data_IF_148400325602
#
_entry.id   IF_148400325602
#
_cell.length_a   1.000
_cell.length_b   1.000
_cell.length_c   1.000
_cell.angle_alpha   90.00
_cell.angle_beta   90.00
_cell.angle_gamma   90.00
#
_symmetry.space_group_name_H-M   'P 1'
#
loop_
_entity.id
_entity.type
_entity.pdbx_description
1 polymer ?
#
# COMPACT_ATOMS: atom_id res chain seq x y z
N UNK A 1 -17.48 -9.75 24.27
CA UNK A 1 -17.43 -10.66 24.29
C UNK A 1 -18.23 -11.38 23.17
N UNK A 2 -17.94 -11.21 22.03
CA UNK A 2 -19.29 -11.97 21.00
C UNK A 2 -19.51 -13.40 21.18
N UNK A 3 -20.74 -13.72 21.83
CA UNK A 3 -20.99 -15.18 21.95
C UNK A 3 -21.16 -15.92 20.64
N UNK A 4 -20.55 -17.00 20.56
CA UNK A 4 -20.72 -17.43 19.48
C UNK A 4 -22.23 -18.13 19.24
N UNK A 5 -22.85 -18.10 18.10
CA UNK A 5 -24.22 -18.44 18.00
C UNK A 5 -24.32 -19.33 16.40
N UNK A 6 -22.78 -19.73 15.99
CA UNK A 6 -23.09 -20.61 15.25
C UNK A 6 -23.78 -22.02 15.57
N UNK A 7 -23.68 -22.62 16.58
CA UNK A 7 -24.59 -24.07 17.33
C UNK A 7 -25.77 -23.43 17.10
N UNK A 8 -26.32 -22.24 17.41
CA UNK A 8 -27.67 -22.07 17.07
C UNK A 8 -28.19 -21.82 16.44
N UNK A 9 -27.98 -21.31 15.14
CA UNK A 9 -28.23 -21.43 13.76
C UNK A 9 -28.04 -22.85 12.92
N UNK A 10 -27.21 -23.63 13.27
CA UNK A 10 -27.26 -24.81 12.78
C UNK A 10 -28.52 -25.62 13.76
N UNK A 11 -28.57 -25.89 14.92
CA UNK A 11 -29.81 -26.34 15.35
C UNK A 11 -31.39 -25.86 14.80
N UNK A 12 -31.29 -24.57 14.26
CA UNK A 12 -32.39 -24.04 13.95
C UNK A 12 -32.72 -24.61 12.20
N UNK A 13 -31.66 -24.75 11.45
CA UNK A 13 -31.40 -25.12 10.49
C UNK A 13 -31.97 -26.49 9.89
N UNK A 14 -31.89 -27.49 11.20
CA UNK A 14 -32.54 -28.68 10.63
C UNK A 14 -34.25 -29.34 11.26
N UNK A 15 -34.64 -28.42 11.56
CA UNK A 15 -36.14 -28.15 11.78
C UNK A 15 -36.87 -27.94 10.66
N UNK A 16 -36.69 -27.44 9.27
CA UNK A 16 -37.60 -27.07 7.88
C UNK A 16 -36.79 -27.49 7.04
N UNK A 17 -36.98 -29.05 6.78
CA UNK A 17 -36.43 -30.09 6.16
C UNK A 17 -37.40 -29.74 4.81
N UNK A 18 -38.08 -29.18 4.69
CA UNK A 18 -38.89 -29.28 3.02
C UNK A 18 -39.02 -28.68 2.00
N UNK A 19 -38.11 -27.59 2.00
CA UNK A 19 -37.71 -26.29 0.68
C UNK A 19 -36.41 -25.95 0.04
N UNK A 20 -35.41 -27.96 -0.40
CA UNK A 20 -34.52 -27.47 -1.12
C UNK A 20 -34.60 -27.87 -2.59
N UNK A 21 -34.71 -26.29 -2.86
CA UNK A 21 -34.54 -26.08 -4.39
C UNK A 21 -33.20 -24.84 -3.96
N UNK A 22 -31.94 -25.69 -3.75
CA UNK A 22 -30.85 -25.61 -3.68
C UNK A 22 -30.42 -24.12 -5.04
N UNK A 23 -30.85 -22.96 -4.86
CA UNK A 23 -30.43 -21.60 -5.41
C UNK A 23 -28.62 -21.92 -5.00
N UNK A 24 -28.16 -22.45 -5.32
CA UNK A 24 -26.15 -22.71 -5.10
C UNK A 24 -25.85 -21.60 -6.03
N UNK A 25 -25.78 -20.16 -5.72
CA UNK A 25 -25.22 -18.79 -6.03
C UNK A 25 -23.60 -19.56 -5.87
N UNK A 26 -23.38 -19.60 -7.39
CA UNK A 26 -22.42 -20.64 -7.44
C UNK A 26 -20.76 -19.57 -7.57
N UNK A 27 -20.55 -19.48 -6.48
CA UNK A 27 -19.43 -18.98 -5.41
C UNK A 27 -18.50 -19.53 -6.03
N UNK A 28 -17.61 -19.15 -7.51
CA UNK A 28 -16.58 -19.75 -8.14
C UNK A 28 -15.38 -20.58 -6.64
N UNK A 29 -15.14 -21.40 -6.47
CA UNK A 29 -13.91 -21.97 -5.70
C UNK A 29 -12.99 -21.35 -4.97
N UNK A 30 -12.93 -21.33 -3.82
CA UNK A 30 -12.08 -20.49 -3.04
C UNK A 30 -10.63 -20.09 -3.50
N UNK A 31 -10.09 -20.27 -4.89
CA UNK A 31 -9.12 -20.10 -5.17
C UNK A 31 -8.55 -18.36 -5.99
N UNK A 32 -9.88 -17.99 -6.32
CA UNK A 32 -9.87 -16.92 -7.53
C UNK A 32 -10.30 -15.49 -7.40
N UNK A 33 -10.90 -15.47 -6.36
CA UNK A 33 -11.14 -13.74 -5.97
C UNK A 33 -10.15 -12.90 -5.39
N UNK A 34 -9.60 -12.51 -6.60
CA UNK A 34 -8.47 -11.11 -6.28
C UNK A 34 -6.85 -11.87 -6.22
N UNK A 35 -6.72 -13.36 -6.23
CA UNK A 35 -5.37 -13.83 -5.86
C UNK A 35 -3.88 -13.20 -6.28
N UNK A 36 -3.89 -12.49 -7.60
CA UNK A 36 -3.24 -12.16 -8.23
C UNK A 36 -3.20 -10.65 -7.68
N UNK A 37 -4.05 -10.22 -7.33
CA UNK A 37 -4.15 -8.38 -6.63
C UNK A 37 -3.26 -9.09 -5.20
N UNK A 38 -3.56 -9.62 -4.83
CA UNK A 38 -2.90 -9.88 -3.18
C UNK A 38 -1.63 -10.54 -3.42
N UNK A 39 -1.49 -10.97 -4.34
CA UNK A 39 0.16 -11.56 -4.52
C UNK A 39 1.22 -10.52 -5.43
N UNK A 40 0.34 -9.36 -5.36
CA UNK A 40 0.86 -8.30 -6.10
C UNK A 40 1.06 -7.14 -4.86
N UNK A 41 -0.01 -7.20 -3.63
CA UNK A 41 0.10 -6.22 -2.43
C UNK A 41 1.13 -7.02 -1.57
N UNK A 42 1.44 -7.81 -1.54
CA UNK A 42 2.45 -8.86 -0.51
C UNK A 42 3.11 -8.31 -0.58
N UNK A 43 3.96 -8.81 -2.29
CA UNK A 43 5.04 -8.22 -3.44
C UNK A 43 5.79 -7.33 -2.42
N UNK A 44 4.54 -6.61 -3.26
CA UNK A 44 5.13 -4.41 -2.77
C UNK A 44 5.30 -4.19 -1.29
N UNK A 45 4.37 -5.06 0.02
CA UNK A 45 4.54 -5.27 1.45
C UNK A 45 6.00 -5.39 1.73
N UNK A 46 6.46 -6.84 0.97
CA UNK A 46 7.69 -7.53 1.85
C UNK A 46 8.84 -6.63 1.03
N UNK A 47 8.44 -5.81 -0.12
CA UNK A 47 9.63 -4.81 -0.53
C UNK A 47 10.46 -3.81 0.53
N UNK A 48 8.45 -3.07 0.80
CA UNK A 48 8.47 -2.02 2.06
C UNK A 48 9.04 -2.69 3.11
N UNK A 49 9.14 -3.42 4.01
CA UNK A 49 9.75 -4.09 5.15
C UNK A 49 11.26 -4.60 4.63
N UNK A 50 11.73 -4.46 3.62
CA UNK A 50 13.09 -4.72 3.30
C UNK A 50 13.99 -3.59 3.38
N UNK A 51 13.07 -2.93 2.51
CA UNK A 51 13.48 -0.62 2.62
C UNK A 51 13.71 -0.65 4.06
N UNK A 52 12.44 -0.78 4.84
CA UNK A 52 12.70 -0.73 6.41
C UNK A 52 13.84 -1.29 7.39
N UNK A 53 14.09 -2.50 7.12
CA UNK A 53 15.20 -3.30 7.25
C UNK A 53 16.90 -2.64 6.92
N UNK A 54 16.63 -2.12 5.90
CA UNK A 54 17.61 -1.59 5.19
C UNK A 54 18.06 -0.17 5.46
N UNK A 55 17.18 0.14 5.90
CA UNK A 55 17.35 2.01 6.90
C UNK A 55 17.78 1.57 8.08
N UNK A 56 16.98 0.60 8.63
CA UNK A 56 17.81 0.54 9.71
C UNK A 56 19.30 -0.41 10.23
N UNK A 57 19.67 -0.78 8.90
CA UNK A 57 20.97 -1.17 8.81
C UNK A 57 21.85 0.25 8.60
N UNK A 58 21.12 0.60 8.00
CA UNK A 58 21.89 2.25 7.37
C UNK A 58 22.56 3.22 8.36
N UNK A 59 21.33 3.12 9.52
CA UNK A 59 21.69 3.69 10.48
C UNK A 59 22.76 2.95 11.45
N UNK A 60 22.71 2.32 11.73
CA UNK A 60 24.20 1.00 12.17
C UNK A 60 25.30 1.24 12.17
N UNK A 61 25.11 1.35 10.22
CA UNK A 61 26.43 1.62 9.48
C UNK A 61 26.99 3.19 9.78
N UNK A 62 26.35 3.98 9.63
CA UNK A 62 26.30 5.09 9.96
C UNK A 62 27.09 5.60 11.04
N UNK A 63 26.10 5.16 12.56
CA UNK A 63 27.25 5.20 13.53
C UNK A 63 28.56 4.47 13.78
N UNK A 64 28.69 3.26 13.21
CA UNK A 64 30.16 3.21 13.29
C UNK A 64 30.82 3.64 11.89
N UNK A 65 30.55 3.61 11.63
CA UNK A 65 31.47 5.14 10.37
C UNK A 65 31.80 6.61 11.15
N UNK A 66 30.72 6.99 12.42
CA UNK A 66 31.33 8.23 12.75
C UNK A 66 31.93 8.05 14.24
N UNK A 67 32.20 6.59 14.62
CA UNK A 67 32.56 6.07 15.77
C UNK A 67 34.23 5.60 15.75
N UNK A 68 34.56 5.55 14.52
CA UNK A 68 35.57 5.27 14.42
C UNK A 68 36.97 6.44 13.26
N UNK A 69 37.96 6.66 13.86
CA UNK A 69 38.70 7.63 13.28
C UNK A 69 39.14 7.53 12.00
N UNK A 70 39.14 6.10 11.49
CA UNK A 70 39.46 5.75 10.24
C UNK A 70 38.36 4.53 9.74
N UNK A 71 37.93 5.38 8.71
CA UNK A 71 36.70 4.20 8.50
C UNK A 71 37.28 3.24 7.00
N UNK A 72 37.24 2.14 7.70
CA UNK A 72 36.44 0.58 7.17
C UNK A 72 36.16 1.27 5.45
N UNK A 73 37.14 0.67 4.50
CA UNK A 73 36.36 0.83 3.46
C UNK A 73 35.46 -0.23 3.32
N UNK A 74 35.67 -1.34 3.72
CA UNK A 74 34.53 -2.59 3.72
C UNK A 74 33.28 -1.79 3.95
N UNK A 75 33.03 -1.33 5.41
CA UNK A 75 31.59 -0.14 6.13
C UNK A 75 30.88 0.58 5.05
N UNK A 76 31.89 1.37 4.51
CA UNK A 76 31.34 2.08 3.27
C UNK A 76 31.06 1.48 2.31
N UNK A 77 31.44 0.18 1.68
CA UNK A 77 30.91 -0.54 0.29
C UNK A 77 29.58 -0.96 0.89
N UNK A 78 29.48 -1.37 2.18
CA UNK A 78 28.18 -2.15 2.40
C UNK A 78 27.44 -0.91 2.93
N UNK A 79 27.44 0.28 2.99
CA UNK A 79 27.07 1.37 3.08
C UNK A 79 26.13 1.57 1.50
N UNK A 80 26.99 2.22 0.54
CA UNK A 80 26.76 2.33 -0.38
C UNK A 80 25.48 1.36 -1.23
N UNK A 81 26.05 0.14 -1.05
CA UNK A 81 25.19 -1.11 -1.50
C UNK A 81 23.64 -1.04 -0.57
N UNK A 82 23.70 -0.75 0.54
CA UNK A 82 22.40 -0.41 1.05
C UNK A 82 21.52 0.68 0.21
N UNK A 83 22.33 1.70 0.05
CA UNK A 83 21.98 3.13 -0.17
C UNK A 83 21.40 2.82 -1.73
N UNK A 84 22.04 1.60 -2.32
CA UNK A 84 21.61 1.57 -3.97
C UNK A 84 20.21 1.04 -3.99
N UNK A 85 20.82 -0.42 -2.97
CA UNK A 85 19.12 -1.29 -2.61
C UNK A 85 18.03 -0.72 -2.28
N UNK A 86 18.10 0.83 -1.17
CA UNK A 86 17.34 1.18 -0.82
C UNK A 86 16.58 1.82 -2.27
N UNK A 87 16.93 2.47 -2.79
CA UNK A 87 16.62 3.28 -4.24
C UNK A 87 16.25 2.39 -5.27
N UNK A 88 16.53 1.37 -5.29
CA UNK A 88 16.34 0.46 -6.38
C UNK A 88 14.82 -0.10 -6.13
N UNK A 89 14.51 -0.54 -4.61
CA UNK A 89 13.43 -1.17 -3.85
C UNK A 89 12.26 -0.61 -4.18
N UNK A 90 12.65 1.31 -3.51
CA UNK A 90 11.97 1.92 -3.66
C UNK A 90 11.37 3.00 -4.86
N UNK A 91 12.11 2.38 -5.79
CA UNK A 91 11.93 2.83 -7.44
C UNK A 91 10.75 1.88 -8.01
N UNK A 92 11.00 0.48 -7.58
CA UNK A 92 9.88 -0.19 -7.91
C UNK A 92 8.62 -0.80 -7.47
N UNK A 93 8.59 -0.10 -5.99
CA UNK A 93 7.38 0.26 -4.99
C UNK A 93 6.65 1.52 -5.59
N UNK A 94 7.13 2.43 -5.66
CA UNK A 94 6.57 3.61 -6.63
C UNK A 94 6.06 2.57 -7.76
N UNK A 95 6.81 2.65 -8.89
CA UNK A 95 5.97 1.91 -10.12
C UNK A 95 5.03 1.14 -9.94
N UNK A 96 5.54 -0.33 -9.02
CA UNK A 96 3.48 -0.65 -8.31
C UNK A 96 2.79 -0.35 -8.26
N UNK A 97 2.64 0.67 -6.93
CA UNK A 97 2.26 1.45 -6.70
C UNK A 97 0.71 2.23 -7.82
N UNK A 98 1.73 2.99 -8.57
CA UNK A 98 1.09 3.75 -9.72
C UNK A 98 0.41 2.54 -10.72
N UNK A 99 0.66 1.57 -10.86
CA UNK A 99 0.11 0.73 -12.01
C UNK A 99 -1.02 0.61 -10.86
N UNK A 100 -1.12 0.02 -9.84
CA UNK A 100 -2.71 0.39 -9.07
C UNK A 100 -3.17 1.38 -8.54
N UNK A 101 -2.85 2.56 -8.89
CA UNK A 101 -3.34 3.94 -8.98
C UNK A 101 -4.31 3.80 -10.20
N UNK A 102 -3.72 3.74 -11.45
CA UNK A 102 -4.19 3.65 -12.78
C UNK A 102 -5.25 2.61 -12.88
N UNK A 103 -5.02 1.47 -12.05
CA UNK A 103 -6.54 0.33 -12.50
C UNK A 103 -7.27 0.58 -11.71
N UNK A 104 -7.15 1.30 -10.53
CA UNK A 104 -8.46 1.92 -9.89
C UNK A 104 -9.02 3.01 -10.80
N UNK A 105 -8.36 3.71 -11.16
CA UNK A 105 -9.35 4.89 -11.83
C UNK A 105 -9.86 4.53 -13.54
N UNK A 106 -9.42 3.14 -13.98
CA UNK A 106 -9.62 2.70 -14.91
C UNK A 106 -11.25 1.77 -14.47
N UNK A 107 -11.41 1.09 -13.64
CA UNK A 107 -12.41 0.27 -13.04
C UNK A 107 -13.52 1.49 -12.34
N UNK A 108 -12.74 2.35 -12.00
CA UNK A 108 -14.16 3.93 -11.16
C UNK A 108 -14.96 4.18 -12.57
N UNK A 109 -14.36 4.21 -13.68
CA UNK A 109 -15.04 5.06 -14.77
C UNK A 109 -15.78 3.48 -15.06
N UNK A 110 -15.66 2.27 -15.15
CA UNK A 110 -16.57 1.03 -15.49
C UNK A 110 -17.64 0.96 -14.82
N UNK A 111 -17.46 0.63 -13.63
CA UNK A 111 -17.96 0.26 -12.12
C UNK A 111 -17.98 0.75 -10.53
N UNK A 112 -19.08 1.89 -10.66
CA UNK A 112 -18.14 2.70 -9.37
C UNK A 112 -18.86 2.23 -7.51
N UNK A 113 -19.11 1.06 -7.84
CA UNK A 113 -18.67 0.39 -6.70
C UNK A 113 -19.38 -1.27 -6.22
N UNK A 114 -18.04 -2.08 -6.29
CA UNK A 114 -17.67 -2.81 -6.52
C UNK A 114 -17.07 -3.30 -4.98
N UNK A 115 -17.30 -4.27 -4.53
CA UNK A 115 -15.92 -4.67 -3.09
C UNK A 115 -14.88 -5.04 -4.00
N UNK A 116 -14.51 -5.57 -4.66
CA UNK A 116 -13.29 -5.53 -5.71
C UNK A 116 -12.62 -4.09 -5.39
N UNK A 117 -13.20 -2.98 -5.96
CA UNK A 117 -12.77 -1.39 -6.32
C UNK A 117 -12.50 -0.89 -4.62
N UNK A 118 -13.21 -1.34 -3.84
CA UNK A 118 -13.17 -0.92 -2.62
C UNK A 118 -11.45 -1.64 -2.07
N UNK A 119 -11.79 -2.61 -1.79
CA UNK A 119 -10.14 -3.61 -1.15
C UNK A 119 -8.83 -3.06 -2.20
N UNK A 120 -9.09 -3.14 -3.80
CA UNK A 120 -7.87 -2.02 -4.13
C UNK A 120 -7.55 -0.93 -3.76
N UNK A 121 -8.49 -0.21 -3.29
CA UNK A 121 -8.71 1.41 -2.90
C UNK A 121 -7.89 1.42 -1.52
N UNK A 122 -8.35 0.39 -0.76
CA UNK A 122 -7.88 0.59 0.83
C UNK A 122 -6.58 -0.04 0.65
N UNK A 123 -6.29 -1.13 -0.07
CA UNK A 123 -4.91 -1.68 -0.12
C UNK A 123 -3.81 -0.85 -0.57
N UNK A 124 -3.73 -0.68 -1.56
CA UNK A 124 -2.98 1.13 -2.09
C UNK A 124 -2.53 1.79 -1.24
N UNK A 125 -4.09 2.41 -0.86
CA UNK A 125 -3.81 3.66 0.60
C UNK A 125 -3.08 3.22 1.43
N UNK A 126 -3.12 2.05 2.33
CA UNK A 126 -2.32 1.29 3.79
C UNK A 126 -0.97 1.17 2.97
N UNK A 127 -0.51 0.79 1.65
CA UNK A 127 0.81 0.24 1.14
C UNK A 127 1.55 1.60 0.79
N UNK A 128 0.71 2.71 0.55
CA UNK A 128 1.55 4.27 -0.06
C UNK A 128 1.57 4.52 0.97
N UNK A 129 0.80 5.18 2.29
CA UNK A 129 1.21 5.12 3.90
C UNK A 129 2.04 4.80 4.43
N UNK A 130 2.22 3.37 4.52
CA UNK A 130 3.51 2.48 4.81
C UNK A 130 4.98 2.92 4.37
N UNK A 131 4.52 3.37 2.95
CA UNK A 131 5.63 3.29 1.99
C UNK A 131 6.25 4.81 2.24
N UNK A 132 5.42 5.43 2.21
CA UNK A 132 6.02 7.19 2.71
C UNK A 132 6.52 7.28 4.12
N UNK A 133 5.78 6.61 5.09
CA UNK A 133 6.32 6.70 6.97
C UNK A 133 7.95 6.24 6.45
N UNK A 134 8.07 4.92 5.71
CA UNK A 134 9.58 4.42 5.54
C UNK A 134 10.56 5.27 5.16
N UNK A 135 9.82 5.81 4.02
CA UNK A 135 10.68 6.80 3.33
C UNK A 135 11.36 8.21 3.86
N UNK A 136 10.47 8.80 5.10
CA UNK A 136 10.36 9.70 5.63
C UNK A 136 11.35 9.13 6.98
N UNK A 137 11.55 8.05 7.60
CA UNK A 137 12.66 7.66 8.67
C UNK A 137 13.76 7.65 7.35
N UNK A 138 13.69 7.15 6.57
CA UNK A 138 15.51 7.19 5.70
C UNK A 138 15.40 8.42 5.67
N UNK A 139 15.11 9.45 5.06
CA UNK A 139 15.26 10.66 4.96
C UNK A 139 15.47 11.35 6.30
N UNK A 140 14.70 11.03 7.40
CA UNK A 140 15.28 11.34 8.80
C UNK A 140 16.82 10.86 9.12
N UNK A 141 16.89 9.81 8.81
CA UNK A 141 18.34 9.18 9.18
C UNK A 141 19.28 9.88 8.19
N UNK A 142 19.37 9.78 7.00
CA UNK A 142 20.28 10.99 6.17
C UNK A 142 20.78 11.83 6.66
N UNK A 143 19.46 12.90 6.94
CA UNK A 143 19.51 14.52 7.78
C UNK A 143 20.26 14.80 9.09
N UNK A 144 20.34 13.07 10.13
CA UNK A 144 20.20 13.15 11.13
C UNK A 144 22.13 13.05 11.09
N UNK A 145 22.13 12.20 9.79
CA UNK A 145 23.82 11.48 9.51
C UNK A 145 24.60 12.88 8.93
N UNK A 146 23.84 14.02 8.57
CA UNK A 146 24.73 14.87 7.63
C UNK A 146 25.05 16.08 8.86
N UNK A 147 24.43 16.21 9.66
CA UNK A 147 24.28 16.85 10.91
C UNK A 147 25.59 16.96 11.99
N UNK A 148 25.44 15.47 12.03
CA UNK A 148 26.27 14.51 12.74
C UNK A 148 28.22 15.09 11.80
N UNK A 149 28.29 14.64 10.98
CA UNK A 149 29.21 14.76 9.86
C UNK A 149 29.54 16.55 9.71
N UNK A 150 28.82 17.03 9.98
CA UNK A 150 29.17 18.72 9.73
C UNK A 150 29.30 18.90 10.99
N UNK A 151 28.60 18.70 12.34
CA UNK A 151 29.50 19.19 14.12
C UNK A 151 30.94 17.92 13.75
N UNK A 152 31.14 16.88 12.71
CA UNK A 152 32.58 16.38 13.00
C UNK A 152 33.41 17.31 12.42
N UNK A 153 33.35 17.66 11.08
CA UNK A 153 34.01 19.15 10.47
C UNK A 153 34.30 20.17 11.33
N UNK A 154 33.60 20.86 11.51
CA UNK A 154 33.39 21.84 12.66
C UNK A 154 34.12 21.44 13.91
N UNK A 155 34.37 20.73 14.45
CA UNK A 155 34.95 20.10 15.62
C UNK A 155 36.75 19.78 14.82
N UNK A 156 37.02 19.57 13.89
CA UNK A 156 38.45 19.39 13.01
C UNK A 156 39.21 20.97 13.17
N UNK A 157 37.95 21.30 12.65
CA UNK A 157 38.26 22.77 12.44
C UNK A 157 38.98 23.70 13.49
N UNK A 158 38.40 23.68 14.68
CA UNK A 158 38.55 23.91 16.01
C UNK A 158 39.72 23.73 16.44
N UNK A 159 40.20 22.09 16.03
CA UNK A 159 41.34 21.62 16.23
C UNK A 159 42.42 22.39 15.80
N UNK A 160 42.49 22.16 14.34
CA UNK A 160 43.04 23.43 13.83
C UNK A 160 43.35 24.94 14.21
N UNK A 161 42.73 25.13 15.12
CA UNK A 161 42.70 26.57 15.95
C UNK A 161 41.72 27.60 14.83
N UNK A 162 41.46 26.71 13.81
CA UNK A 162 39.72 27.50 12.94
C UNK A 162 38.44 27.78 13.80
N UNK A 163 37.99 28.56 14.25
CA UNK A 163 36.80 28.59 14.67
C UNK A 163 35.94 29.06 13.60
N UNK A 164 34.48 28.23 13.39
CA UNK A 164 34.09 28.64 12.07
C UNK A 164 32.39 28.86 12.99
N UNK A 165 31.45 29.70 12.55
CA UNK A 165 30.12 29.52 12.65
C UNK A 165 29.61 28.46 12.06
N UNK A 166 28.13 28.18 12.33
CA UNK A 166 27.44 27.24 11.68
C UNK A 166 26.86 27.65 9.92
N UNK A 167 26.83 28.87 10.04
CA UNK A 167 26.60 29.76 8.71
C UNK A 167 27.51 29.77 7.88
N UNK A 168 29.13 29.89 8.59
CA UNK A 168 30.47 29.66 7.09
C UNK A 168 30.50 28.56 6.93
N UNK A 169 30.11 27.25 7.70
CA UNK A 169 30.28 25.96 7.50
C UNK A 169 30.14 25.75 6.61
N UNK A 170 28.42 25.73 6.62
CA UNK A 170 26.89 26.07 5.47
C UNK A 170 27.74 26.21 4.47
N UNK A 171 28.21 27.56 4.51
CA UNK A 171 28.84 28.00 2.90
C UNK A 171 30.14 27.79 2.84
N UNK A 172 31.16 26.79 3.76
CA UNK A 172 31.91 26.17 3.07
C UNK A 172 31.76 25.15 2.39
N UNK A 173 30.91 24.09 2.31
CA UNK A 173 30.17 22.80 2.18
C UNK A 173 29.34 23.11 0.77
N UNK A 174 28.62 24.26 1.09
CA UNK A 174 28.10 24.29 -1.15
C UNK A 174 28.70 24.88 -1.74
N UNK A 175 30.10 25.51 -1.61
CA UNK A 175 30.95 25.79 -2.52
C UNK A 175 31.82 24.82 -2.77
N UNK A 176 31.47 23.21 -2.37
CA UNK A 176 31.75 21.77 -3.05
C UNK A 176 33.36 22.20 -3.51
N UNK A 177 33.71 22.51 -2.79
CA UNK A 177 36.04 23.13 -2.61
C UNK A 177 36.79 22.21 -1.59
N UNK A 178 37.01 21.13 -1.65
CA UNK A 178 37.63 20.51 -0.62
C UNK A 178 38.89 21.86 0.00
N UNK A 179 39.43 22.59 -1.08
CA UNK A 179 40.53 23.31 -0.56
C UNK A 179 39.97 24.59 0.04
N UNK A 180 38.72 25.10 0.10
CA UNK A 180 38.52 25.85 1.22
C UNK A 180 37.97 25.43 3.28
N UNK A 181 38.50 24.05 3.16
CA UNK A 181 38.80 23.80 3.99
C UNK A 181 40.49 23.48 4.88
N UNK A 182 41.50 24.25 3.35
CA UNK A 182 43.16 24.23 3.54
C UNK A 182 43.31 25.18 4.20
N UNK A 183 42.39 26.27 3.72
CA UNK A 183 42.44 27.57 3.73
C UNK A 183 43.05 28.34 4.79
N UNK A 184 44.05 28.23 5.50
CA UNK A 184 44.52 29.04 6.72
C UNK A 184 44.62 28.12 7.75
N UNK A 185 45.09 26.55 7.17
CA UNK A 185 45.65 25.31 7.64
C UNK A 185 47.39 25.33 7.64
N UNK A 186 47.64 25.72 8.92
CA UNK A 186 49.26 25.60 8.42
C UNK A 186 49.51 23.57 8.80
N UNK A 187 49.51 23.45 7.35
CA UNK A 187 49.80 21.75 6.94
C UNK A 187 51.59 21.38 7.21
N UNK A 188 52.22 22.07 8.11
CA UNK A 188 53.29 21.47 8.49
C UNK A 188 53.54 20.29 9.48
N UNK A 189 52.22 20.23 10.53
CA UNK A 189 52.56 19.19 11.64
C UNK A 189 51.16 17.56 10.59
N UNK A 190 52.13 16.35 10.92
CA UNK A 190 51.15 15.13 10.78
C UNK A 190 49.92 15.52 11.56
N UNK A 191 49.41 16.36 12.45
CA UNK A 191 48.28 16.38 12.89
C UNK A 191 47.22 17.01 12.09
N UNK A 192 47.67 18.25 11.32
CA UNK A 192 46.65 19.05 10.54
C UNK A 192 46.52 17.97 9.39
N UNK A 193 47.63 17.34 9.25
CA UNK A 193 47.48 16.42 7.39
C UNK A 193 46.25 15.62 8.06
N UNK A 194 46.14 14.63 8.95
CA UNK A 194 45.33 13.91 9.23
C UNK A 194 43.70 14.37 9.81
N UNK A 195 43.68 15.74 10.55
CA UNK A 195 42.46 16.30 10.22
C UNK A 195 42.07 16.74 9.17
N UNK A 196 42.95 16.86 8.16
CA UNK A 196 42.39 17.50 6.75
C UNK A 196 41.42 16.33 6.40
N UNK A 197 42.88 15.37 6.59
CA UNK A 197 42.21 13.95 5.48
C UNK A 197 40.55 13.46 5.80
N UNK A 198 40.58 13.55 7.42
CA UNK A 198 38.99 13.55 7.75
C UNK A 198 37.94 14.33 7.67
N UNK A 199 38.16 15.55 7.55
CA UNK A 199 37.31 16.72 6.87
C UNK A 199 36.99 15.86 5.43
N UNK A 200 38.01 16.01 4.64
CA UNK A 200 37.93 15.53 2.69
C UNK A 200 36.62 14.62 3.04
N UNK A 201 37.39 13.32 4.12
CA UNK A 201 36.00 12.05 3.84
C UNK A 201 34.75 12.56 4.04
N UNK A 202 34.57 13.49 5.47
CA UNK A 202 33.07 13.75 5.48
C UNK A 202 32.94 14.63 4.45
N UNK A 203 33.19 15.37 4.09
CA UNK A 203 32.83 16.24 2.94
C UNK A 203 32.16 15.56 1.69
N UNK A 204 33.38 14.57 1.37
CA UNK A 204 32.58 13.38 0.13
C UNK A 204 31.53 12.56 0.97
N UNK A 205 31.12 12.10 2.32
CA UNK A 205 30.37 11.60 2.47
C UNK A 205 28.74 12.30 2.78
N UNK A 206 29.02 13.77 2.83
CA UNK A 206 28.18 14.43 2.91
C UNK A 206 27.57 14.73 1.41
N UNK A 207 28.15 15.24 0.51
CA UNK A 207 28.15 15.16 -1.19
C UNK A 207 27.08 13.91 -1.73
N UNK A 208 27.53 12.80 -0.98
CA UNK A 208 27.03 11.48 -1.44
C UNK A 208 25.26 11.55 -0.85
N UNK A 209 25.44 11.91 0.47
CA UNK A 209 23.95 11.91 0.97
C UNK A 209 23.21 13.20 0.68
N UNK A 210 23.29 13.81 -0.03
CA UNK A 210 22.55 15.18 -0.23
C UNK A 210 22.03 14.83 -2.06
N UNK A 211 23.40 13.89 -2.43
CA UNK A 211 22.63 13.55 -3.83
C UNK A 211 21.41 12.49 -3.30
N UNK A 212 21.26 11.49 -2.26
CA UNK A 212 20.66 10.45 -2.08
C UNK A 212 19.09 11.75 -1.50
N UNK A 213 19.52 12.82 -1.19
CA UNK A 213 18.22 13.17 -0.79
C UNK A 213 17.39 14.09 -1.70
N UNK A 214 18.13 14.35 -2.28
CA UNK A 214 17.53 14.94 -4.01
C UNK A 214 17.13 14.27 -4.49
N UNK A 215 17.70 12.64 -4.76
CA UNK A 215 16.61 11.74 -5.78
C UNK A 215 15.60 10.92 -4.49
N UNK A 216 15.22 11.48 -3.13
CA UNK A 216 14.22 11.13 -2.44
C UNK A 216 12.94 11.96 -2.29
N UNK A 217 13.45 13.21 -2.75
CA UNK A 217 12.34 14.69 -2.98
C UNK A 217 11.35 14.55 -4.58
N UNK A 218 12.27 13.59 -5.30
CA UNK A 218 11.65 13.51 -6.31
C UNK A 218 10.21 12.43 -6.03
N UNK A 219 10.68 11.59 -5.40
CA UNK A 219 10.01 10.58 -4.90
C UNK A 219 8.92 11.10 -3.67
N UNK A 220 9.30 11.55 -3.06
CA UNK A 220 7.82 12.99 -2.28
C UNK A 220 6.88 13.32 -3.17
N UNK A 221 7.34 14.12 -4.18
CA UNK A 221 6.58 15.25 -4.80
C UNK A 221 5.78 14.13 -5.26
N UNK A 222 6.05 12.95 -5.89
CA UNK A 222 4.91 11.95 -6.17
C UNK A 222 3.79 11.42 -5.28
N UNK A 223 4.51 10.97 -4.04
CA UNK A 223 3.90 10.80 -3.07
C UNK A 223 3.30 11.51 -2.29
N UNK A 224 3.20 12.94 -2.31
CA UNK A 224 2.55 13.88 -1.63
C UNK A 224 1.76 13.42 -2.62
N UNK A 225 1.52 14.01 -3.38
CA UNK A 225 -0.07 14.54 -4.90
C UNK A 225 -0.66 12.91 -4.42
N UNK A 226 -0.28 11.72 -4.44
CA UNK A 226 -0.81 10.40 -4.30
C UNK A 226 -1.37 10.23 -2.63
N UNK A 227 -0.96 10.77 -1.55
CA UNK A 227 -1.66 10.80 -0.27
C UNK A 227 -2.91 11.64 -0.28
N UNK A 228 -2.57 12.71 -1.27
CA UNK A 228 -3.38 14.10 -0.71
C UNK A 228 -4.29 14.13 -1.17
N UNK A 229 -4.62 13.14 -2.84
CA UNK A 229 -5.89 12.84 -3.63
C UNK A 229 -6.63 11.39 -2.92
N UNK A 230 -5.92 10.96 -2.00
CA UNK A 230 -6.67 9.92 -1.57
C UNK A 230 -7.47 10.23 -0.33
N UNK A 231 -7.42 11.28 0.29
CA UNK A 231 -8.22 11.91 1.44
C UNK A 231 -8.67 11.04 2.52
N UNK A 232 -8.90 11.69 3.46
CA UNK A 232 -9.46 11.40 4.63
C UNK A 232 -10.67 9.89 5.22
N UNK A 233 -10.84 9.76 3.86
CA UNK A 233 -12.12 9.01 3.31
C UNK A 233 -11.58 7.57 3.65
N UNK A 234 -10.21 6.90 3.95
CA UNK A 234 -10.07 5.49 4.10
C UNK A 234 -10.18 5.21 5.52
N UNK A 235 -10.02 5.85 6.04
CA UNK A 235 -10.11 5.97 7.61
C UNK A 235 -11.09 5.62 7.98
N UNK A 236 -12.47 5.68 7.72
CA UNK A 236 -14.12 5.87 8.50
C UNK A 236 -13.68 4.09 8.01
N UNK A 237 -13.42 2.76 8.59
CA UNK A 237 -14.56 1.82 8.41
C UNK A 237 -15.96 1.72 8.36
N UNK A 238 -16.51 3.09 9.61
CA UNK A 238 -17.74 3.25 9.04
C UNK A 238 -18.50 3.45 7.95
N UNK A 239 -17.78 4.28 6.80
CA UNK A 239 -17.76 4.94 5.66
C UNK A 239 -17.60 3.52 4.44
N UNK A 240 -16.93 3.12 4.64
CA UNK A 240 -16.83 1.68 3.81
C UNK A 240 -17.95 0.62 4.18
N UNK A 241 -18.40 0.44 5.30
CA UNK A 241 -19.67 -0.13 5.80
C UNK A 241 -21.35 0.55 5.33
N UNK A 242 -21.06 1.61 5.52
CA UNK A 242 -22.54 2.63 5.28
C UNK A 242 -22.31 2.19 3.08
N UNK A 243 -21.65 2.36 2.88
CA UNK A 243 -21.76 2.07 1.10
C UNK A 243 -21.80 0.47 1.02
N UNK A 244 -21.46 -0.72 2.17
CA UNK A 244 -22.17 -1.89 1.60
C UNK A 244 -23.62 -2.26 2.17
N UNK A 245 -23.92 -1.46 3.10
CA UNK A 245 -25.28 -1.59 3.20
C UNK A 245 -26.45 -1.06 2.05
N UNK A 246 -26.35 -0.04 0.74
CA UNK A 246 -26.69 0.25 0.08
C UNK A 246 -26.78 -0.94 -1.29
N UNK A 247 -25.98 -2.10 -1.58
CA UNK A 247 -25.88 -3.30 -1.94
C UNK A 247 -27.08 -4.11 -1.61
N UNK A 248 -26.44 -4.15 0.00
CA UNK A 248 -28.22 -5.18 0.75
C UNK A 248 -29.18 -4.57 0.35
N UNK A 249 -29.72 -3.83 0.66
CA UNK A 249 -30.34 -3.17 0.58
C UNK A 249 -31.35 -2.83 -1.26
N UNK A 250 -30.48 -2.80 -2.08
CA UNK A 250 -30.88 -3.23 -3.65
C UNK A 250 -31.13 -4.78 -3.80
N UNK A 251 -30.17 -6.02 -3.79
CA UNK A 251 -30.62 -7.47 -3.21
C UNK A 251 -31.79 -7.59 -2.41
N UNK A 252 -32.35 -7.62 -1.37
CA UNK A 252 -33.84 -7.56 -0.50
C UNK A 252 -34.54 -6.82 -1.13
N UNK A 253 -34.28 -5.82 -2.18
CA UNK A 253 -35.50 -5.56 -3.09
C UNK A 253 -36.32 -6.43 -4.45
N UNK A 254 -34.67 -6.80 -4.79
CA UNK A 254 -34.51 -7.38 -5.93
C UNK A 254 -35.67 -9.04 -5.74
N UNK A 255 -34.78 -9.14 -4.49
CA UNK A 255 -35.22 -11.03 -4.08
C UNK A 255 -37.23 -10.46 -3.61
N UNK A 256 -37.66 -9.54 -2.99
CA UNK A 256 -39.17 -9.19 -2.74
C UNK A 256 -39.58 -8.92 -4.37
N UNK A 257 -39.11 -8.47 -5.25
CA UNK A 257 -39.73 -8.45 -6.33
C UNK A 257 -39.46 -9.46 -6.81
N UNK A 258 -38.61 -10.68 -7.12
CA UNK A 258 -38.40 -12.14 -7.22
C UNK A 258 -40.16 -13.14 -6.98
N UNK A 259 -40.05 -12.96 -5.62
CA UNK A 259 -40.95 -13.44 -4.83
C UNK A 259 -42.41 -13.49 -5.21
N UNK A 260 -42.88 -12.00 -5.16
CA UNK A 260 -44.22 -11.65 -6.08
C UNK A 260 -44.01 -11.86 -7.41
N UNK A 261 -43.05 -12.31 -8.22
CA UNK A 261 -43.29 -12.77 -9.76
C UNK A 261 -43.42 -14.45 -9.35
N UNK A 262 -42.92 -14.76 -8.72
CA UNK A 262 -42.69 -16.15 -8.49
C UNK A 262 -44.55 -16.68 -7.85
N UNK A 263 -44.91 -15.59 -7.22
CA UNK A 263 -46.50 -15.44 -6.47
C UNK A 263 -47.61 -15.45 -7.67
N UNK A 264 -47.41 -14.20 -8.38
CA UNK A 264 -47.92 -14.31 -9.08
C UNK A 264 -48.23 -15.34 -10.95
N UNK A 265 -46.72 -15.78 -11.07
CA UNK A 265 -46.76 -16.99 -12.13
C UNK A 265 -47.17 -18.55 -11.43
N UNK A 266 -47.29 -18.64 -10.07
CA UNK A 266 -47.73 -20.04 -9.75
C UNK A 266 -49.73 -19.87 -9.85
N UNK A 267 -50.40 -18.43 -9.27
CA UNK A 267 -51.21 -18.38 -9.55
C UNK A 267 -52.15 -18.14 -11.15
N UNK A 268 -51.09 -17.91 -12.53
CA UNK A 268 -51.44 -17.68 -13.56
C UNK A 268 -51.52 -19.36 -13.88
N UNK A 269 -50.34 -19.78 -13.41
CA UNK A 269 -50.29 -21.78 -13.86
C UNK A 269 -51.29 -22.54 -13.35
N UNK A 270 -51.96 -22.02 -12.25
CA UNK A 270 -53.16 -22.96 -11.57
C UNK A 270 -54.56 -22.24 -13.00
N UNK A 271 -54.39 -21.33 -13.10
CA UNK A 271 -55.32 -21.00 -13.64
C UNK A 271 -55.62 -21.44 -15.49
N UNK A 272 -54.60 -21.42 -15.88
CA UNK A 272 -53.79 -21.92 -17.19
C UNK A 272 -54.33 -23.92 -16.91
N UNK A 273 -54.35 -24.54 -15.84
CA UNK A 273 -54.60 -25.99 -15.32
C UNK A 273 -55.81 -26.12 -15.30
N UNK A 274 -56.83 -25.41 -14.88
CA UNK A 274 -58.08 -24.70 -14.75
C UNK A 274 -58.43 -25.10 -15.81
N UNK A 275 -58.10 -24.35 -16.71
CA UNK A 275 -58.46 -23.59 -18.15
C UNK A 275 -58.58 -25.60 -19.40
N UNK A 276 -57.37 -26.03 -19.43
CA UNK A 276 -57.14 -27.07 -19.74
C UNK A 276 -58.19 -28.32 -19.15
N UNK A 277 -58.42 -28.22 -18.22
CA UNK A 277 -59.30 -29.40 -17.45
C UNK A 277 -60.56 -29.48 -18.03
N UNK A 278 -60.91 -27.61 -18.10
CA UNK A 278 -62.65 -27.29 -18.69
C UNK A 278 -62.76 -27.98 -19.73
N UNK A 279 -61.70 -27.52 -20.39
CA UNK A 279 -60.96 -27.90 -22.10
C UNK A 279 -61.16 -29.43 -22.37
N UNK A 280 -60.25 -30.25 -21.40
CA UNK A 280 -60.37 -31.92 -21.96
C UNK A 280 -61.56 -32.24 -21.33
N UNK A 281 -62.61 -32.09 -20.48
CA UNK A 281 -64.03 -32.21 -20.26
C UNK A 281 -64.77 -32.11 -21.20
N UNK A 282 -64.92 -30.89 -21.87
CA UNK A 282 -65.59 -30.36 -23.31
C UNK A 282 -65.14 -31.26 -24.32
N UNK A 283 -64.27 -31.60 -24.73
CA UNK A 283 -63.35 -32.41 -25.85
C UNK A 283 -63.75 -33.75 -25.50
N UNK A 284 -64.00 -34.60 -24.24
CA UNK A 284 -64.29 -35.71 -24.37
C UNK A 284 -66.31 -35.85 -23.99
N UNK A 285 -66.56 -34.86 -23.60
CA UNK A 285 -67.97 -35.10 -23.96
C UNK A 285 -68.42 -34.97 -25.53
N UNK A 286 -68.07 -34.45 -25.91
CA UNK A 286 -68.02 -34.37 -27.56
C UNK A 286 -67.51 -35.51 -28.29
N UNK A 287 -66.56 -35.72 -27.79
CA UNK A 287 -66.06 -37.11 -28.53
C UNK A 287 -67.01 -37.87 -27.95
N UNK A 288 -67.42 -38.33 -26.73
CA UNK A 288 -68.59 -39.74 -26.02
C UNK A 288 -69.65 -39.38 -26.81
N UNK A 289 -70.79 -38.27 -27.04
CA UNK A 289 -71.62 -38.08 -27.79
C UNK A 289 -71.57 -38.64 -29.27
N UNK A 290 -69.78 -38.10 -30.12
CA UNK A 290 -70.09 -38.42 -31.20
C UNK A 290 -69.83 -40.06 -31.58
N UNK A 291 -69.37 -40.45 -30.87
CA UNK A 291 -68.87 -41.94 -30.83
C UNK A 291 -69.81 -43.12 -30.05
N UNK A 292 -70.58 -42.64 -29.52
CA UNK A 292 -72.04 -43.18 -29.05
C UNK A 292 -71.75 -44.65 -28.42
N UNK A 293 -71.37 -44.49 -26.61
CA UNK A 293 -71.39 -44.80 -25.80
C UNK A 293 -72.71 -44.47 -25.11
#
# INVERSE_FOLDING_TARGET
MTKDRLAALVAAQSDDDDVADDVSVNVGGPDDFMTEFFAEVEEIREMIDRIQTNVEDVKKKHSAILSAPQTDEKVKNELEDLMSDIKKTANKVRAKLKVIEQNIEQEEHTNKSSADLRIRKTQHSTLSRKFVEVMTEYNRTQTDYRERCKGRIQRQLEITGRTTTNEELEEMLEQGNPAVFTQGIIMETQQAKQTLADIEARHADIIKLENSIRELHDMFMDMAMLVESQGEMIDRIEYHVEHAVDYVQTATQDTKKALKYQSKARRKKIMIMICLAILGVVVATTIGGYFGL
#
